data_IF_942276041675
#
_entry.id   IF_942276041675
#
_cell.length_a   1.000
_cell.length_b   1.000
_cell.length_c   1.000
_cell.angle_alpha   90.00
_cell.angle_beta   90.00
_cell.angle_gamma   90.00
#
_symmetry.space_group_name_H-M   'P 1'
#
loop_
_entity.id
_entity.type
_entity.pdbx_description
1 polymer ?
#
# COMPACT_ATOMS: atom_id res chain seq x y z
N UNK A 1 28.44 45.84 21.69
CA UNK A 1 27.56 45.68 20.25
C UNK A 1 26.20 45.33 20.39
N UNK A 2 25.21 46.01 20.13
CA UNK A 2 23.79 45.88 19.91
C UNK A 2 23.47 44.54 19.14
N UNK A 3 22.64 43.73 20.39
CA UNK A 3 22.11 42.54 20.01
C UNK A 3 20.83 43.04 18.82
N UNK A 4 21.52 42.06 17.68
CA UNK A 4 21.06 42.47 16.37
C UNK A 4 20.14 41.52 15.94
N UNK A 5 18.99 41.03 15.49
CA UNK A 5 18.54 39.64 15.11
C UNK A 5 18.17 40.45 13.33
N UNK A 6 18.74 39.43 12.52
CA UNK A 6 18.59 39.43 11.11
C UNK A 6 17.71 38.09 10.28
N UNK A 7 16.33 38.15 9.89
CA UNK A 7 15.61 37.26 9.33
C UNK A 7 15.46 37.59 8.15
N UNK A 8 16.06 36.28 7.25
CA UNK A 8 16.55 36.09 5.66
C UNK A 8 15.25 34.94 5.95
N UNK A 9 14.12 35.90 4.46
CA UNK A 9 13.19 34.67 4.34
C UNK A 9 13.37 34.56 3.07
N UNK A 10 12.53 32.80 2.80
CA UNK A 10 12.17 32.10 1.28
C UNK A 10 13.97 32.45 0.85
N UNK A 11 15.35 31.67 1.17
CA UNK A 11 16.63 32.13 0.64
C UNK A 11 17.00 30.62 -0.15
N UNK A 12 15.91 29.72 -0.32
CA UNK A 12 15.83 28.86 -1.57
C UNK A 12 16.34 29.23 -2.80
N UNK A 13 15.95 29.93 -3.73
CA UNK A 13 16.51 30.25 -5.09
C UNK A 13 18.01 30.81 -4.79
N UNK A 14 18.50 31.53 -4.08
CA UNK A 14 19.74 31.99 -3.65
C UNK A 14 20.60 31.50 -2.49
N UNK A 15 20.36 30.17 -2.28
CA UNK A 15 20.98 29.39 -1.09
C UNK A 15 22.61 29.50 -0.84
N UNK A 16 22.98 29.40 -1.87
CA UNK A 16 24.87 29.36 -1.90
C UNK A 16 25.29 30.91 -1.72
N UNK A 17 24.46 31.66 -2.29
CA UNK A 17 24.64 32.82 -1.89
C UNK A 17 24.31 33.57 -0.50
N UNK A 18 23.44 33.19 0.01
CA UNK A 18 22.54 33.23 1.51
C UNK A 18 23.52 32.48 2.07
N UNK A 19 24.19 31.49 2.24
CA UNK A 19 25.17 30.72 3.10
C UNK A 19 26.41 31.68 3.02
N UNK A 20 27.04 32.07 2.23
CA UNK A 20 28.36 32.95 2.34
C UNK A 20 27.90 34.01 2.98
N UNK A 21 26.82 34.78 2.67
CA UNK A 21 26.42 36.01 3.49
C UNK A 21 26.44 35.76 4.48
N UNK A 22 25.28 35.19 5.29
CA UNK A 22 25.42 34.60 6.52
C UNK A 22 26.90 34.22 7.67
N UNK A 23 27.68 33.29 6.79
CA UNK A 23 29.28 33.73 7.13
C UNK A 23 29.37 34.74 7.41
N UNK A 24 29.69 35.37 6.35
CA UNK A 24 30.73 36.87 6.34
C UNK A 24 29.84 37.73 7.73
N UNK A 25 28.15 37.35 7.58
CA UNK A 25 27.74 38.90 8.73
C UNK A 25 28.25 37.95 10.36
N UNK A 26 28.36 36.42 10.24
CA UNK A 26 28.61 36.04 11.54
C UNK A 26 30.25 35.94 11.93
N UNK A 27 31.32 36.53 11.09
CA UNK A 27 32.38 36.95 11.23
C UNK A 27 32.67 38.52 11.67
N UNK A 28 31.82 39.15 10.93
CA UNK A 28 31.89 40.56 11.02
C UNK A 28 31.30 40.86 12.40
N UNK A 29 30.67 40.40 12.42
CA UNK A 29 29.56 40.52 14.04
C UNK A 29 29.25 39.26 14.89
N UNK A 30 29.80 38.82 15.45
CA UNK A 30 29.35 37.82 16.31
C UNK A 30 28.25 37.62 17.20
N UNK A 31 27.71 39.01 17.72
CA UNK A 31 26.68 39.15 18.67
C UNK A 31 25.25 38.76 18.05
N UNK A 32 25.40 39.03 16.28
CA UNK A 32 24.26 39.08 15.61
C UNK A 32 23.67 37.44 15.95
N UNK A 33 22.19 37.63 15.59
CA UNK A 33 21.15 36.11 15.34
C UNK A 33 20.95 36.15 13.99
N UNK A 34 20.43 35.32 13.23
CA UNK A 34 20.40 35.30 12.00
C UNK A 34 19.00 34.11 12.04
N UNK A 35 17.91 34.44 12.23
CA UNK A 35 16.82 33.84 11.39
C UNK A 35 16.75 33.61 10.14
N UNK A 36 17.05 31.99 9.62
CA UNK A 36 16.38 32.09 7.95
C UNK A 36 15.56 30.81 8.13
N UNK A 37 14.57 31.24 7.04
CA UNK A 37 13.48 30.55 6.55
C UNK A 37 13.94 30.04 5.04
N UNK A 38 13.96 28.52 5.07
CA UNK A 38 14.12 27.70 3.59
C UNK A 38 13.80 26.29 3.88
N UNK A 39 13.56 25.74 2.26
CA UNK A 39 13.36 24.51 2.21
C UNK A 39 14.31 23.48 2.68
N UNK A 40 15.52 23.73 2.48
CA UNK A 40 16.47 22.81 2.79
C UNK A 40 17.82 24.10 4.00
N UNK A 41 18.33 23.38 4.89
CA UNK A 41 19.72 23.51 5.43
C UNK A 41 20.56 24.16 4.89
N UNK A 42 20.72 25.63 5.21
CA UNK A 42 22.49 26.26 4.52
C UNK A 42 23.37 25.29 4.14
N UNK A 43 23.87 24.27 5.62
CA UNK A 43 24.57 23.39 5.60
C UNK A 43 25.75 24.29 6.34
N UNK A 44 25.55 25.10 7.33
CA UNK A 44 26.67 25.76 8.36
C UNK A 44 26.80 24.63 9.13
N UNK A 45 27.99 24.77 9.44
CA UNK A 45 28.88 23.91 10.93
C UNK A 45 27.91 24.52 12.27
N UNK A 46 27.20 25.71 12.60
CA UNK A 46 26.74 26.26 13.97
C UNK A 46 25.01 26.34 13.47
N UNK A 47 24.55 25.38 12.41
CA UNK A 47 23.65 25.87 11.66
C UNK A 47 22.42 25.24 12.79
N UNK A 48 21.40 25.79 13.44
CA UNK A 48 20.41 25.10 14.42
C UNK A 48 19.15 24.95 13.68
N UNK A 49 18.72 23.82 13.31
CA UNK A 49 17.56 23.82 12.25
C UNK A 49 16.17 23.00 12.85
N UNK A 50 15.54 24.13 12.96
CA UNK A 50 14.06 23.76 13.62
C UNK A 50 13.20 23.67 12.13
N UNK A 51 13.05 22.26 12.17
CA UNK A 51 11.78 21.36 11.09
C UNK A 51 10.36 21.52 11.41
N UNK A 52 9.69 22.75 10.37
CA UNK A 52 8.23 22.59 10.91
C UNK A 52 7.56 21.12 10.15
N UNK A 53 6.76 20.90 10.85
CA UNK A 53 6.05 19.76 10.64
C UNK A 53 4.56 20.48 9.80
N UNK A 54 3.72 19.05 9.39
CA UNK A 54 2.05 19.69 9.27
C UNK A 54 1.42 20.03 9.87
N UNK A 55 0.16 20.57 10.18
CA UNK A 55 -0.64 20.71 11.67
C UNK A 55 -1.31 18.99 11.68
N UNK A 56 -1.60 19.25 13.38
CA UNK A 56 -1.60 17.47 13.84
C UNK A 56 -3.39 17.90 13.62
N UNK A 57 -3.90 16.70 12.92
CA UNK A 57 -5.02 16.41 12.76
C UNK A 57 -6.10 15.71 13.49
N UNK A 58 -5.58 14.93 14.53
CA UNK A 58 -5.93 14.52 15.79
C UNK A 58 -5.74 14.91 16.78
N UNK A 59 -6.57 15.14 18.25
CA UNK A 59 -6.27 15.63 19.20
C UNK A 59 -5.66 14.38 19.84
N UNK A 60 -4.43 14.69 20.64
CA UNK A 60 -3.22 14.22 21.35
C UNK A 60 -4.29 13.47 22.45
N UNK A 61 -4.09 12.29 23.02
CA UNK A 61 -5.11 12.15 24.28
C UNK A 61 -5.21 12.59 25.33
N UNK A 62 -6.40 13.68 26.07
CA UNK A 62 -6.13 14.11 27.12
C UNK A 62 -6.37 15.48 27.10
N UNK A 63 -5.79 16.02 26.00
CA UNK A 63 -6.22 17.36 25.01
C UNK A 63 -7.38 17.62 24.71
N UNK A 64 -7.80 18.86 25.38
CA UNK A 64 -9.41 18.97 25.02
C UNK A 64 -9.43 20.71 23.88
N UNK A 65 -10.72 20.40 22.70
CA UNK A 65 -10.83 21.01 21.99
C UNK A 65 -10.06 20.78 20.45
N UNK A 66 -10.61 21.41 19.65
CA UNK A 66 -10.60 20.63 18.00
C UNK A 66 -8.68 20.67 17.84
N UNK A 67 -8.58 19.91 16.84
CA UNK A 67 -7.03 19.36 16.84
C UNK A 67 -6.53 20.87 15.98
N UNK A 68 -5.63 21.82 15.38
CA UNK A 68 -5.02 22.54 15.55
C UNK A 68 -5.31 22.12 14.04
N UNK A 69 -4.98 21.77 13.09
CA UNK A 69 -5.66 21.79 11.58
C UNK A 69 -6.99 22.11 11.32
N UNK A 70 -7.70 21.63 12.73
CA UNK A 70 -9.42 21.62 12.29
C UNK A 70 -9.58 23.40 12.65
N UNK A 71 -9.04 23.72 14.02
CA UNK A 71 -8.90 25.13 14.33
C UNK A 71 -8.53 25.81 13.21
N UNK A 72 -7.50 25.62 12.57
CA UNK A 72 -7.16 26.67 11.03
C UNK A 72 -7.95 26.76 10.48
N UNK A 73 -8.90 25.25 9.49
CA UNK A 73 -9.78 25.48 8.84
C UNK A 73 -10.60 26.02 9.36
N UNK A 74 -11.50 25.96 10.45
CA UNK A 74 -12.81 27.38 11.06
C UNK A 74 -12.29 28.44 10.66
N UNK A 75 -10.90 29.27 11.36
CA UNK A 75 -10.36 30.55 11.22
C UNK A 75 -10.81 30.68 9.87
N UNK A 76 -10.29 29.82 9.05
CA UNK A 76 -10.13 30.38 7.70
C UNK A 76 -12.09 30.42 6.98
N UNK A 77 -12.74 29.51 7.53
CA UNK A 77 -13.98 29.49 6.96
C UNK A 77 -14.75 30.82 6.80
N UNK A 78 -14.09 31.69 7.49
CA UNK A 78 -14.95 32.89 7.73
C UNK A 78 -16.56 32.62 8.27
N UNK A 79 -17.37 33.42 7.17
CA UNK A 79 -19.08 33.43 7.54
C UNK A 79 -19.13 31.87 7.96
N UNK A 80 -18.82 30.77 7.27
CA UNK A 80 -19.44 29.43 7.17
C UNK A 80 -18.82 29.27 9.04
N UNK A 81 -18.07 29.39 9.74
CA UNK A 81 -17.14 29.15 10.94
C UNK A 81 -18.37 28.61 12.04
N UNK A 82 -19.33 29.53 11.93
CA UNK A 82 -20.14 28.94 13.12
C UNK A 82 -21.38 27.61 12.96
N UNK A 83 -21.63 27.39 11.73
CA UNK A 83 -22.08 26.23 10.78
C UNK A 83 -21.54 25.40 11.69
N UNK A 84 -20.34 24.90 10.73
CA UNK A 84 -19.22 24.02 10.88
C UNK A 84 -19.44 23.98 12.51
N UNK A 85 -19.09 24.38 13.39
CA UNK A 85 -18.71 23.80 14.71
C UNK A 85 -20.02 23.90 15.65
N UNK A 86 -21.75 24.27 14.95
CA UNK A 86 -22.44 23.55 15.61
C UNK A 86 -23.03 22.59 15.78
N UNK A 87 -22.64 21.48 14.84
CA UNK A 87 -23.33 20.05 14.25
C UNK A 87 -21.98 19.30 14.80
N UNK A 88 -22.03 18.10 15.42
CA UNK A 88 -21.26 17.17 15.26
C UNK A 88 -20.78 16.23 13.77
N UNK A 89 -21.68 16.24 13.36
CA UNK A 89 -21.39 15.54 11.83
C UNK A 89 -20.75 16.36 10.70
N UNK A 90 -20.14 18.13 10.84
CA UNK A 90 -19.57 18.97 10.71
C UNK A 90 -18.50 18.84 11.19
N UNK A 91 -18.17 18.80 12.16
CA UNK A 91 -16.85 18.86 12.68
C UNK A 91 -16.32 17.14 12.31
N UNK A 92 -16.98 15.98 12.35
CA UNK A 92 -16.07 15.20 11.70
C UNK A 92 -15.91 15.04 9.89
N UNK A 93 -16.52 15.87 9.46
CA UNK A 93 -16.13 16.21 8.31
C UNK A 93 -14.92 17.31 7.77
N UNK A 94 -15.33 18.43 8.63
CA UNK A 94 -13.88 19.10 8.87
C UNK A 94 -12.95 18.58 9.05
N UNK A 95 -12.66 17.45 9.82
CA UNK A 95 -11.69 16.57 10.76
C UNK A 95 -11.30 15.78 9.02
N UNK A 96 -12.18 14.88 8.55
CA UNK A 96 -12.36 14.50 6.74
C UNK A 96 -11.04 15.36 5.91
N UNK A 97 -11.83 16.19 5.99
CA UNK A 97 -11.01 17.63 4.68
C UNK A 97 -9.68 17.60 5.30
N UNK A 98 -9.57 18.02 6.54
CA UNK A 98 -7.66 18.48 7.53
C UNK A 98 -7.00 16.84 6.78
N UNK A 99 -7.73 16.06 7.08
CA UNK A 99 -7.02 14.61 6.75
C UNK A 99 -6.74 14.56 5.41
N UNK A 100 -7.34 14.58 4.69
CA UNK A 100 -7.19 14.53 3.09
C UNK A 100 -5.76 15.89 2.84
N UNK A 101 -6.20 16.67 3.15
CA UNK A 101 -4.90 17.75 2.88
C UNK A 101 -3.96 16.99 3.85
N UNK A 102 -3.35 16.48 4.61
CA UNK A 102 -2.54 15.94 5.38
C UNK A 102 -1.93 17.07 5.94
N UNK A 103 -2.94 18.07 6.69
CA UNK A 103 -2.36 18.91 7.81
C UNK A 103 -1.61 20.22 6.98
N UNK A 104 -1.36 20.37 5.68
CA UNK A 104 -1.00 20.98 5.35
C UNK A 104 -1.39 22.46 5.27
N UNK A 105 -1.00 23.63 6.22
CA UNK A 105 -1.65 25.06 6.49
C UNK A 105 -1.73 25.45 4.86
N UNK A 106 -1.09 25.43 3.98
CA UNK A 106 -1.70 26.39 2.78
C UNK A 106 -2.95 25.58 1.96
N UNK A 107 -2.65 24.26 2.18
CA UNK A 107 -4.14 23.18 1.57
C UNK A 107 -4.77 23.83 2.58
N UNK A 108 -5.08 23.77 3.57
CA UNK A 108 -5.97 23.47 4.69
C UNK A 108 -6.87 24.76 4.68
N UNK A 109 -6.05 25.77 4.41
CA UNK A 109 -6.45 27.51 3.59
C UNK A 109 -7.13 27.80 2.45
N UNK A 110 -6.12 26.98 1.66
CA UNK A 110 -7.45 26.74 0.19
C UNK A 110 -8.50 26.24 0.22
N UNK A 111 -8.43 25.20 1.07
CA UNK A 111 -9.81 24.46 1.24
C UNK A 111 -10.96 24.95 1.92
N UNK A 112 -10.76 25.62 2.77
CA UNK A 112 -11.98 26.72 3.23
C UNK A 112 -12.25 27.53 2.66
N UNK A 113 -11.43 28.52 1.79
CA UNK A 113 -11.73 29.20 0.75
C UNK A 113 -12.88 28.66 -0.53
N UNK A 114 -13.00 27.02 -0.37
CA UNK A 114 -13.86 26.72 -0.84
C UNK A 114 -15.56 26.55 -0.98
N UNK A 115 -15.65 26.88 0.27
CA UNK A 115 -16.82 26.91 1.15
C UNK A 115 -17.45 27.81 0.58
N UNK A 116 -17.41 28.50 -0.08
CA UNK A 116 -18.64 29.54 -0.60
C UNK A 116 -19.00 29.18 -2.01
N UNK A 117 -18.56 27.91 -2.57
CA UNK A 117 -18.87 26.83 -4.03
C UNK A 117 -19.36 25.56 -3.96
N UNK A 118 -18.88 24.94 -2.81
CA UNK A 118 -18.46 23.65 -2.07
C UNK A 118 -19.39 23.61 -0.96
N UNK A 119 -20.53 23.02 -0.38
CA UNK A 119 -20.97 22.17 0.57
C UNK A 119 -19.60 21.63 1.32
N UNK A 120 -19.55 21.01 2.34
CA UNK A 120 -17.82 20.26 3.44
C UNK A 120 -18.32 18.96 2.92
N UNK A 121 -19.08 18.36 2.32
CA UNK A 121 -19.32 16.84 1.85
C UNK A 121 -19.17 16.99 0.37
N UNK A 122 -19.32 17.63 -0.31
CA UNK A 122 -19.06 17.83 -1.91
C UNK A 122 -17.62 18.24 -2.07
N UNK A 123 -17.05 19.09 -1.08
CA UNK A 123 -15.12 19.72 -1.00
C UNK A 123 -14.38 17.76 -0.53
N UNK A 124 -15.21 17.35 1.03
CA UNK A 124 -14.49 16.61 0.73
C UNK A 124 -14.39 14.91 -0.13
N UNK A 125 -15.80 14.60 -1.09
CA UNK A 125 -15.62 13.78 -2.05
C UNK A 125 -14.76 14.49 -3.05
N UNK A 126 -14.61 15.46 -3.27
CA UNK A 126 -13.81 15.76 -4.55
C UNK A 126 -12.49 16.02 -3.91
N UNK A 127 -11.65 15.81 -2.59
CA UNK A 127 -10.66 15.81 -1.92
C UNK A 127 -10.17 14.45 -2.01
N UNK A 128 -10.80 13.86 -1.76
CA UNK A 128 -10.58 12.40 -2.22
C UNK A 128 -10.04 11.77 -3.46
N UNK A 129 -10.77 12.35 -4.66
CA UNK A 129 -10.19 11.94 -6.01
C UNK A 129 -8.95 13.20 -6.32
N UNK A 130 -8.67 14.49 -5.84
CA UNK A 130 -7.62 15.09 -5.71
C UNK A 130 -7.70 15.98 -5.37
N UNK A 131 -6.41 17.15 -4.58
CA UNK A 131 -6.27 18.45 -4.18
C UNK A 131 -5.34 18.95 -5.13
N UNK A 132 -4.85 18.94 -6.34
CA UNK A 132 -3.70 19.61 -7.18
C UNK A 132 -4.94 20.65 -7.59
N UNK A 133 -6.16 20.92 -7.85
CA UNK A 133 -7.07 21.82 -7.70
C UNK A 133 -7.46 23.20 -7.40
N UNK A 134 -7.01 22.66 -5.86
CA UNK A 134 -6.96 23.72 -4.97
C UNK A 134 -6.07 24.84 -5.41
N UNK A 135 -6.93 26.03 -5.55
CA UNK A 135 -6.54 27.31 -5.87
C UNK A 135 -7.72 28.50 -5.18
N UNK A 136 -6.91 29.45 -5.00
CA UNK A 136 -7.50 30.65 -4.14
C UNK A 136 -7.97 31.31 -5.21
N UNK A 137 -9.80 31.99 -4.28
CA UNK A 137 -10.59 32.40 -5.15
C UNK A 137 -10.09 34.30 -5.50
N UNK A 138 -9.28 34.21 -4.52
CA UNK A 138 -9.43 35.86 -4.58
C UNK A 138 -7.82 36.15 -5.04
N UNK A 139 -7.17 36.91 -6.11
CA UNK A 139 -5.70 37.26 -6.59
C UNK A 139 -5.33 38.55 -5.43
N UNK A 140 -4.94 38.03 -4.36
CA UNK A 140 -4.18 39.14 -3.41
C UNK A 140 -3.02 38.17 -2.85
N UNK A 141 -1.56 38.91 -2.87
CA UNK A 141 -0.84 38.48 -2.06
C UNK A 141 -0.32 37.30 -1.47
N UNK A 142 -0.69 36.15 -1.96
CA UNK A 142 0.02 34.97 -1.19
C UNK A 142 0.74 34.32 -2.60
N UNK A 143 2.07 33.73 -1.96
CA UNK A 143 3.48 33.49 -2.71
C UNK A 143 2.72 32.25 -3.67
N UNK A 144 2.38 31.06 -3.17
CA UNK A 144 1.81 30.14 -3.70
C UNK A 144 0.31 30.65 -3.96
N UNK A 145 -0.46 30.48 -4.68
CA UNK A 145 -1.58 30.42 -5.49
C UNK A 145 -2.47 29.09 -5.46
N UNK A 146 -2.06 28.04 -5.65
CA UNK A 146 -2.45 26.60 -5.37
C UNK A 146 -1.70 25.56 -5.03
N UNK A 147 -2.18 24.82 -4.78
CA UNK A 147 -1.11 23.93 -4.25
C UNK A 147 -0.64 23.37 -5.08
N UNK A 148 -0.63 22.94 -6.31
CA UNK A 148 0.21 22.49 -7.78
C UNK A 148 1.11 23.71 -7.56
N UNK A 149 1.54 24.91 -7.28
CA UNK A 149 2.19 25.76 -7.55
C UNK A 149 3.46 25.79 -6.43
N UNK A 150 2.76 25.92 -5.55
CA UNK A 150 3.55 25.41 -3.94
C UNK A 150 4.74 24.15 -4.29
N UNK A 151 4.17 22.93 -4.81
CA UNK A 151 5.02 21.56 -5.21
C UNK A 151 5.51 21.92 -6.55
N UNK A 152 5.31 22.58 -7.46
CA UNK A 152 5.96 23.18 -8.80
C UNK A 152 7.02 24.07 -8.14
N UNK A 153 7.50 24.72 -7.11
CA UNK A 153 8.01 25.65 -6.46
C UNK A 153 9.20 24.62 -6.00
N UNK A 154 8.81 23.42 -5.10
CA UNK A 154 9.94 22.74 -4.72
C UNK A 154 10.41 21.95 -5.91
N UNK A 155 9.47 21.26 -6.62
CA UNK A 155 10.57 20.63 -8.05
C UNK A 155 11.44 21.25 -8.50
N UNK A 156 10.99 22.44 -8.92
CA UNK A 156 12.53 23.73 -9.71
C UNK A 156 13.76 23.62 -9.09
N UNK A 157 13.69 23.45 -7.23
CA UNK A 157 15.02 23.65 -6.82
C UNK A 157 15.54 21.76 -6.89
N UNK A 158 14.90 20.76 -7.49
CA UNK A 158 15.23 19.30 -8.05
C UNK A 158 16.09 19.60 -8.98
N UNK A 159 17.70 18.59 -8.39
CA UNK A 159 18.09 18.68 -10.34
C UNK A 159 17.68 17.18 -10.75
N UNK A 160 18.06 17.18 -11.63
CA UNK A 160 17.18 16.29 -12.90
C UNK A 160 17.15 14.65 -12.30
N UNK A 161 18.25 14.18 -11.44
CA UNK A 161 17.85 12.67 -11.11
C UNK A 161 16.97 12.70 -9.84
N UNK A 162 16.55 13.64 -9.26
CA UNK A 162 15.61 13.83 -8.30
C UNK A 162 14.75 14.02 -8.66
N UNK A 163 14.49 15.02 -9.59
CA UNK A 163 12.59 15.37 -10.46
C UNK A 163 12.73 13.73 -11.02
N UNK A 164 13.29 13.15 -11.57
CA UNK A 164 13.09 11.91 -12.37
C UNK A 164 12.57 10.93 -11.38
N UNK A 165 13.30 10.45 -10.24
CA UNK A 165 12.72 9.96 -8.77
C UNK A 165 11.87 10.38 -8.40
N UNK A 166 11.39 11.18 -7.96
CA UNK A 166 9.63 12.10 -7.84
C UNK A 166 8.88 11.66 -8.98
N UNK A 167 9.02 11.68 -10.02
CA UNK A 167 8.07 11.23 -11.29
C UNK A 167 7.70 9.80 -10.99
N UNK A 168 8.72 9.26 -10.74
CA UNK A 168 8.96 7.90 -10.93
C UNK A 168 8.12 7.07 -9.45
N UNK A 169 8.21 7.64 -8.46
CA UNK A 169 8.08 7.15 -7.57
C UNK A 169 6.36 7.67 -6.88
N UNK A 170 6.08 8.42 -7.68
CA UNK A 170 4.56 8.94 -7.62
C UNK A 170 3.69 7.59 -7.90
N UNK A 171 3.74 6.37 -8.74
CA UNK A 171 3.27 5.37 -9.04
C UNK A 171 2.80 4.40 -8.03
N UNK A 172 3.31 4.83 -6.42
CA UNK A 172 3.24 4.26 -5.33
C UNK A 172 1.92 5.10 -5.00
N UNK A 173 1.45 3.91 -4.69
CA UNK A 173 -0.31 4.52 -3.47
C UNK A 173 -0.19 4.48 -2.54
N UNK A 174 0.52 3.48 -1.69
CA UNK A 174 1.43 3.62 -0.25
C UNK A 174 2.49 4.29 0.03
N UNK A 175 3.10 3.62 1.22
CA UNK A 175 4.29 3.45 1.72
C UNK A 175 5.30 2.70 0.93
N UNK A 176 6.46 2.75 0.65
CA UNK A 176 7.53 1.89 0.29
C UNK A 176 8.97 2.39 1.00
N UNK A 177 9.40 1.09 0.63
CA UNK A 177 10.92 1.01 1.07
C UNK A 177 11.83 1.43 0.30
N UNK A 178 13.36 1.55 0.46
CA UNK A 178 14.61 2.40 -0.31
C UNK A 178 14.77 0.92 -1.37
N UNK A 179 14.54 -0.54 -1.20
CA UNK A 179 14.73 -1.80 -2.25
C UNK A 179 13.57 -1.46 -2.52
N UNK A 180 11.99 -1.34 -2.76
CA UNK A 180 10.98 -0.84 -3.81
C UNK A 180 11.61 0.25 -4.60
N UNK A 181 12.19 1.17 -4.39
CA UNK A 181 12.09 2.80 -5.06
C UNK A 181 13.44 2.54 -6.00
N UNK A 182 14.19 1.39 -5.92
CA UNK A 182 15.50 1.05 -6.48
C UNK A 182 15.01 0.39 -7.90
N UNK A 183 13.77 -0.40 -7.41
CA UNK A 183 13.74 -1.68 -8.60
C UNK A 183 12.94 -0.67 -9.04
N UNK A 184 12.17 -0.01 -8.79
CA UNK A 184 10.93 0.84 -9.92
C UNK A 184 11.29 2.02 -10.28
N UNK A 185 12.20 3.00 -9.48
CA UNK A 185 12.62 4.21 -9.88
C UNK A 185 13.93 4.26 -10.90
N UNK A 186 14.87 3.29 -10.93
CA UNK A 186 16.26 3.61 -11.50
C UNK A 186 16.00 3.24 -12.73
N UNK A 187 17.07 3.70 -13.58
CA UNK A 187 17.17 3.20 -15.25
C UNK A 187 17.06 4.67 -16.01
N UNK A 188 17.04 5.04 -17.19
CA UNK A 188 16.94 5.81 -17.94
C UNK A 188 17.65 6.80 -17.81
N UNK A 189 19.03 6.78 -17.24
CA UNK A 189 19.97 7.64 -16.98
C UNK A 189 19.78 8.08 -15.15
N UNK A 190 19.18 7.47 -14.73
CA UNK A 190 18.81 7.40 -13.08
C UNK A 190 19.80 6.09 -12.68
N UNK A 191 21.05 5.95 -11.93
CA UNK A 191 21.95 4.86 -11.57
C UNK A 191 20.90 4.64 -10.20
N UNK A 192 21.07 3.12 -10.15
CA UNK A 192 20.55 2.96 -8.35
C UNK A 192 21.08 3.26 -7.60
N UNK A 193 22.85 3.61 -7.34
CA UNK A 193 23.24 4.48 -6.00
C UNK A 193 22.77 6.09 -5.68
N UNK A 194 22.21 6.38 -6.85
CA UNK A 194 21.72 7.87 -7.09
C UNK A 194 20.64 7.93 -5.88
N UNK A 195 19.50 6.77 -5.96
CA UNK A 195 18.02 6.48 -5.86
C UNK A 195 17.89 6.67 -3.71
N UNK A 196 19.20 6.48 -3.20
CA UNK A 196 19.17 6.21 -1.61
C UNK A 196 19.31 8.01 -1.18
N UNK A 197 20.46 8.47 -1.79
CA UNK A 197 20.28 10.24 -2.27
C UNK A 197 19.28 10.98 -2.82
N UNK A 198 18.65 10.60 -3.41
CA UNK A 198 17.46 11.48 -3.91
C UNK A 198 15.96 10.99 -3.04
N UNK A 199 15.67 9.86 -2.42
CA UNK A 199 15.26 10.10 -1.90
C UNK A 199 15.01 10.63 -0.13
N UNK A 200 16.63 10.45 -0.18
CA UNK A 200 16.63 11.78 1.32
C UNK A 200 16.23 13.44 1.24
N UNK A 201 17.33 13.55 -0.41
CA UNK A 201 16.46 15.07 -0.85
C UNK A 201 14.85 15.10 -0.94
N UNK A 202 14.29 14.49 -0.91
CA UNK A 202 12.65 14.69 -1.36
C UNK A 202 12.40 14.22 -0.13
N UNK A 203 12.91 13.32 1.05
CA UNK A 203 12.80 14.26 2.55
C UNK A 203 12.81 15.04 3.47
N UNK A 204 14.06 15.88 2.72
CA UNK A 204 14.74 16.90 3.30
C UNK A 204 13.99 17.88 2.65
N UNK A 205 12.85 17.90 1.15
CA UNK A 205 12.05 18.89 0.89
C UNK A 205 10.39 18.44 1.39
N UNK A 206 10.43 17.82 2.14
CA UNK A 206 8.97 17.52 2.60
C UNK A 206 7.76 16.65 1.73
N UNK A 207 8.49 16.33 0.52
CA UNK A 207 8.10 15.38 -0.56
C UNK A 207 7.60 13.99 -0.44
N UNK A 208 8.61 13.40 0.50
CA UNK A 208 8.55 12.03 1.39
C UNK A 208 8.50 12.07 2.86
N UNK A 209 7.46 11.35 3.42
CA UNK A 209 7.76 11.30 4.82
C UNK A 209 7.81 10.00 5.22
N UNK A 210 8.82 9.89 6.12
CA UNK A 210 9.50 8.60 6.69
C UNK A 210 8.12 7.96 8.00
N UNK A 211 7.91 7.17 7.91
CA UNK A 211 6.75 6.51 8.50
C UNK A 211 7.00 5.74 9.50
N UNK A 212 8.75 5.08 9.72
CA UNK A 212 8.91 4.02 10.80
C UNK A 212 10.17 5.16 11.24
N UNK A 213 10.94 4.99 12.93
CA UNK A 213 12.09 5.81 12.97
C UNK A 213 13.19 4.90 12.21
N UNK A 214 14.07 6.44 11.83
CA UNK A 214 15.59 5.79 12.06
C UNK A 214 15.75 5.04 13.54
N UNK A 215 16.23 3.99 13.22
CA UNK A 215 16.55 3.11 15.09
C UNK A 215 15.96 2.52 15.40
N UNK A 216 14.45 1.86 14.62
CA UNK A 216 13.68 0.67 14.94
C UNK A 216 14.47 -0.29 14.70
N UNK A 217 13.76 -1.64 14.98
CA UNK A 217 13.94 -2.81 14.41
C UNK A 217 13.21 -2.84 13.25
N UNK A 218 12.35 -2.20 12.41
CA UNK A 218 12.05 -2.43 11.17
C UNK A 218 12.59 -1.20 9.91
N UNK A 219 12.41 -2.04 8.44
CA UNK A 219 13.10 -0.77 7.85
C UNK A 219 12.18 0.30 7.33
N UNK A 220 13.53 1.40 7.76
CA UNK A 220 12.34 2.44 6.98
C UNK A 220 11.83 2.69 5.81
N UNK A 221 10.10 3.02 6.32
CA UNK A 221 9.33 3.37 5.02
C UNK A 221 8.92 4.61 4.45
N UNK A 222 8.89 5.28 3.56
CA UNK A 222 8.46 6.70 2.87
C UNK A 222 7.18 6.66 2.17
N UNK A 223 6.32 7.54 2.49
CA UNK A 223 5.13 7.47 1.51
C UNK A 223 5.40 9.62 1.03
N UNK A 224 4.91 9.23 0.06
CA UNK A 224 4.80 10.42 -0.55
C UNK A 224 3.43 11.18 -0.40
N UNK A 225 3.65 12.31 0.07
CA UNK A 225 2.52 13.50 0.30
C UNK A 225 1.46 13.44 -1.01
N UNK A 226 0.12 13.39 -0.61
CA UNK A 226 -0.72 13.49 -1.54
C UNK A 226 -0.59 14.35 -2.82
N UNK A 227 0.05 15.69 -2.33
CA UNK A 227 -0.27 16.17 -3.53
C UNK A 227 1.05 16.37 -4.20
N UNK A 228 2.27 15.60 -3.48
CA UNK A 228 3.85 15.67 -4.26
C UNK A 228 3.15 14.66 -5.04
N UNK A 229 2.58 13.56 -4.81
CA UNK A 229 2.08 12.32 -5.30
C UNK A 229 1.78 12.58 -7.05
N UNK A 230 0.11 13.71 -6.68
CA UNK A 230 -0.56 13.80 -7.82
C UNK A 230 0.61 14.84 -9.02
N UNK A 231 1.21 15.87 -8.54
CA UNK A 231 2.26 16.23 -9.02
C UNK A 231 3.07 15.22 -10.01
N UNK A 232 3.84 14.92 -9.46
CA UNK A 232 4.53 13.64 -9.89
C UNK A 232 4.38 12.94 -10.81
N UNK A 233 3.08 12.68 -10.42
CA UNK A 233 2.03 11.32 -11.67
C UNK A 233 1.72 12.12 -13.27
N UNK A 234 1.65 13.71 -12.62
CA UNK A 234 1.48 14.63 -13.65
C UNK A 234 2.99 14.46 -14.67
N UNK A 235 3.79 14.53 -14.04
CA UNK A 235 5.04 14.89 -14.83
C UNK A 235 5.28 13.23 -15.24
N UNK A 236 4.86 12.03 -14.86
CA UNK A 236 5.33 10.94 -15.24
C UNK A 236 5.32 10.64 -16.40
N UNK A 237 3.36 10.77 -16.64
CA UNK A 237 2.19 10.59 -17.75
C UNK A 237 3.00 11.29 -18.72
N UNK A 238 3.47 13.16 -18.66
CA UNK A 238 3.89 14.34 -19.42
C UNK A 238 4.90 13.52 -19.88
N UNK A 239 5.75 12.74 -19.49
CA UNK A 239 7.21 12.09 -19.68
C UNK A 239 6.74 10.90 -20.35
N UNK A 240 6.03 10.35 -20.67
CA UNK A 240 5.36 9.44 -21.42
C UNK A 240 6.02 7.89 -20.55
N UNK A 241 6.69 7.84 -19.77
CA UNK A 241 7.02 6.79 -18.33
C UNK A 241 6.29 5.62 -18.02
N UNK A 242 5.00 6.73 -17.47
CA UNK A 242 3.81 6.05 -16.87
C UNK A 242 3.49 4.11 -17.19
N UNK A 243 3.33 3.99 -18.21
CA UNK A 243 3.17 2.32 -18.64
C UNK A 243 4.86 1.39 -18.22
N UNK A 244 5.88 2.02 -18.39
CA UNK A 244 7.45 1.44 -17.62
C UNK A 244 7.45 1.67 -16.50
N UNK A 245 6.85 2.77 -15.45
CA UNK A 245 6.96 2.53 -14.54
C UNK A 245 5.71 1.51 -13.48
N UNK A 246 4.59 1.32 -14.50
CA UNK A 246 3.44 0.69 -13.70
C UNK A 246 4.11 -0.92 -13.81
N UNK A 247 4.44 -1.06 -15.07
CA UNK A 247 5.45 -2.89 -15.32
C UNK A 247 6.47 -3.15 -14.46
N UNK A 248 7.29 -2.09 -14.25
CA UNK A 248 8.50 -2.39 -12.95
C UNK A 248 7.76 -2.75 -11.76
N UNK A 249 6.90 -1.90 -11.14
CA UNK A 249 5.41 -1.64 -10.19
C UNK A 249 5.16 -3.22 -9.91
N UNK A 250 5.15 -3.66 -10.93
CA UNK A 250 3.90 -4.84 -11.30
C UNK A 250 5.06 -6.36 -10.90
N UNK A 251 6.22 -5.97 -11.82
CA UNK A 251 7.68 -6.85 -11.46
C UNK A 251 7.97 -6.72 -10.07
N UNK A 252 7.67 -6.07 -9.77
CA UNK A 252 8.33 -5.89 -8.22
C UNK A 252 7.16 -6.42 -7.28
N UNK A 253 6.10 -6.20 -7.47
CA UNK A 253 5.01 -6.37 -6.42
C UNK A 253 5.05 -8.96 -6.42
N UNK A 254 4.89 -8.88 -7.74
CA UNK A 254 4.85 -10.31 -7.97
C UNK A 254 6.21 -11.13 -7.42
N UNK A 255 7.40 -10.75 -7.30
CA UNK A 255 8.10 -10.61 -6.97
C UNK A 255 8.45 -10.95 -5.61
N UNK A 256 8.09 -9.99 -4.64
CA UNK A 256 7.58 -9.56 -3.38
C UNK A 256 6.65 -10.76 -2.90
N UNK A 257 5.53 -10.71 -4.01
CA UNK A 257 3.99 -11.89 -3.07
C UNK A 257 4.79 -13.04 -3.68
N UNK A 258 5.49 -13.77 -4.45
CA UNK A 258 6.18 -14.83 -4.42
C UNK A 258 7.05 -15.26 -3.70
N UNK A 259 8.10 -14.15 -2.52
CA UNK A 259 8.71 -14.36 -1.55
C UNK A 259 7.70 -14.98 -0.15
N UNK A 260 6.98 -13.85 -0.13
CA UNK A 260 5.95 -13.77 0.74
C UNK A 260 5.34 -15.34 1.02
N UNK A 261 5.23 -15.88 0.07
CA UNK A 261 4.39 -16.81 -0.35
C UNK A 261 5.65 -18.34 0.31
N UNK A 262 6.75 -17.77 -0.16
CA UNK A 262 7.46 -18.84 0.09
C UNK A 262 7.97 -18.84 1.66
N UNK A 263 8.59 -17.52 2.08
CA UNK A 263 7.91 -17.20 3.72
C UNK A 263 6.77 -18.23 4.49
N UNK A 264 5.98 -18.46 4.00
CA UNK A 264 4.78 -18.95 4.32
C UNK A 264 5.37 -20.54 4.11
N UNK A 265 5.31 -21.16 3.20
CA UNK A 265 5.69 -22.42 2.55
C UNK A 265 6.47 -23.02 3.52
N UNK A 266 7.54 -22.36 3.96
CA UNK A 266 8.70 -22.23 4.56
C UNK A 266 8.67 -22.29 6.38
N UNK A 267 7.42 -22.35 6.79
CA UNK A 267 7.16 -21.70 7.93
C UNK A 267 7.50 -20.57 8.77
N UNK A 268 7.51 -19.84 8.18
CA UNK A 268 7.85 -17.91 8.47
C UNK A 268 6.49 -16.72 8.34
N UNK A 269 6.05 -17.77 8.57
CA UNK A 269 4.12 -17.32 8.61
C UNK A 269 4.18 -16.17 8.93
N UNK A 270 4.87 -15.56 9.44
CA UNK A 270 4.67 -13.95 10.65
C UNK A 270 5.51 -13.16 9.81
N UNK A 271 6.92 -13.99 9.32
CA UNK A 271 7.46 -12.89 8.15
C UNK A 271 6.32 -12.44 6.71
N UNK A 272 5.80 -13.83 6.06
CA UNK A 272 4.66 -13.66 5.45
C UNK A 272 4.01 -12.69 5.34
N UNK A 273 2.95 -12.81 6.60
CA UNK A 273 2.06 -12.11 7.22
C UNK A 273 2.10 -10.50 7.18
N UNK A 274 3.56 -10.39 7.93
CA UNK A 274 3.76 -8.80 7.68
C UNK A 274 4.14 -8.66 6.33
N UNK A 275 5.32 -8.97 6.10
CA UNK A 275 5.05 -8.88 4.06
C UNK A 275 3.95 -8.29 3.49
N UNK A 276 3.37 -9.33 3.56
CA UNK A 276 1.89 -8.74 2.61
C UNK A 276 1.37 -7.70 3.26
N UNK A 277 1.10 -7.72 4.67
CA UNK A 277 0.41 -6.19 5.52
C UNK A 277 1.01 -5.26 5.37
N UNK A 278 2.73 -4.96 5.27
CA UNK A 278 3.42 -3.94 5.10
C UNK A 278 3.02 -3.42 3.06
N UNK A 279 2.62 -4.00 2.34
CA UNK A 279 2.89 -4.03 0.73
C UNK A 279 1.34 -4.25 0.07
N UNK A 280 0.14 -4.44 0.99
CA UNK A 280 -1.11 -4.47 0.76
C UNK A 280 -1.46 -3.23 -0.39
N UNK A 281 -1.56 -2.21 -0.27
CA UNK A 281 -1.75 -1.12 -1.24
C UNK A 281 -1.21 -1.23 -2.17
N UNK A 282 0.03 -1.18 -2.40
CA UNK A 282 1.03 -1.97 -3.70
C UNK A 282 0.22 -3.32 -4.50
N UNK A 283 0.44 -3.91 -3.33
CA UNK A 283 -0.58 -5.51 -4.25
C UNK A 283 -1.97 -5.29 -4.72
N UNK A 284 -3.12 -4.22 -4.61
CA UNK A 284 -4.03 -3.94 -4.53
C UNK A 284 -4.12 -2.61 -6.28
N UNK A 285 -3.18 -1.83 -5.59
CA UNK A 285 -2.84 -0.97 -6.72
C UNK A 285 -2.38 -1.22 -8.21
N UNK A 286 -1.85 -2.37 -7.97
CA UNK A 286 -1.28 -3.29 -9.41
C UNK A 286 -2.39 -3.94 -10.23
N UNK A 287 -3.17 -5.14 -9.20
CA UNK A 287 -4.37 -5.90 -9.52
C UNK A 287 -4.78 -4.45 -10.50
N UNK A 288 -5.39 -3.51 -9.79
CA UNK A 288 -6.47 -2.30 -9.74
C UNK A 288 -6.26 -1.96 -11.54
N UNK A 289 -4.68 -1.53 -11.21
CA UNK A 289 -4.16 -1.24 -12.48
C UNK A 289 -3.83 -1.73 -14.01
N UNK A 290 -3.84 -3.06 -13.79
CA UNK A 290 -3.50 -4.73 -14.39
C UNK A 290 -5.41 -4.76 -14.81
N UNK A 291 -6.44 -4.36 -14.38
CA UNK A 291 -7.83 -4.28 -14.64
C UNK A 291 -8.52 -3.35 -15.56
N UNK A 292 -7.83 -2.09 -15.38
CA UNK A 292 -7.99 -0.68 -15.69
C UNK A 292 -7.32 -0.70 -17.30
N UNK A 293 -6.21 -1.43 -17.05
CA UNK A 293 -5.15 -0.99 -18.49
C UNK A 293 -4.56 -2.63 -18.57
N UNK A 294 -5.46 -3.31 -18.84
CA UNK A 294 -5.32 -5.03 -19.71
C UNK A 294 -4.13 -5.10 -20.73
N UNK A 295 -2.92 -5.86 -19.87
CA UNK A 295 -1.93 -6.40 -20.42
C UNK A 295 -1.31 -7.40 -20.54
N UNK A 296 -1.47 -8.19 -21.63
CA UNK A 296 -0.64 -9.84 -20.94
C UNK A 296 -0.08 -10.49 -19.98
N UNK A 297 1.22 -9.36 -19.94
CA UNK A 297 2.46 -9.54 -19.24
C UNK A 297 1.73 -9.34 -17.81
N UNK A 298 1.46 -7.82 -17.34
CA UNK A 298 1.31 -7.49 -16.24
C UNK A 298 -0.17 -7.69 -15.66
N UNK A 299 -1.10 -8.47 -16.86
CA UNK A 299 -2.27 -8.75 -15.97
C UNK A 299 -1.70 -10.53 -15.64
N UNK A 300 -1.27 -11.02 -16.34
CA UNK A 300 -0.57 -12.41 -15.78
C UNK A 300 0.28 -12.33 -14.42
N UNK A 301 0.69 -11.55 -14.42
CA UNK A 301 2.16 -10.85 -13.12
C UNK A 301 1.20 -10.64 -11.88
N UNK A 302 0.41 -9.26 -12.11
CA UNK A 302 -0.82 -9.29 -11.05
C UNK A 302 -1.67 -10.54 -10.55
N UNK A 303 -2.12 -11.25 -11.55
CA UNK A 303 -2.66 -12.43 -10.81
C UNK A 303 -1.65 -13.35 -10.13
N UNK A 304 -0.70 -13.64 -10.68
CA UNK A 304 0.49 -14.36 -10.09
C UNK A 304 0.52 -14.12 -8.51
N UNK A 305 0.73 -12.28 -8.84
CA UNK A 305 0.82 -11.64 -7.10
C UNK A 305 -0.32 -12.12 -6.17
N UNK A 306 -1.70 -11.81 -6.50
CA UNK A 306 -2.79 -12.12 -5.85
C UNK A 306 -2.54 -13.70 -5.22
N UNK A 307 -2.65 -15.08 -6.41
CA UNK A 307 -2.40 -16.21 -5.71
C UNK A 307 -1.29 -16.83 -5.38
N UNK A 308 -0.11 -16.26 -5.15
CA UNK A 308 0.86 -16.14 -4.28
C UNK A 308 0.62 -15.99 -2.59
N UNK A 309 -0.26 -14.92 -2.62
CA UNK A 309 -0.66 -14.60 -0.84
C UNK A 309 -2.03 -15.38 -0.70
N UNK A 310 -2.59 -15.92 -1.17
CA UNK A 310 -3.64 -16.75 -0.75
C UNK A 310 -3.95 -17.04 0.56
N UNK A 311 -2.90 -17.03 1.57
CA UNK A 311 -3.09 -17.06 2.86
C UNK A 311 -3.36 -15.88 3.61
N UNK A 312 -3.24 -14.71 2.91
CA UNK A 312 -3.58 -13.51 3.20
C UNK A 312 -5.35 -13.12 2.76
N UNK A 313 -5.90 -13.97 2.03
CA UNK A 313 -7.27 -14.33 1.81
C UNK A 313 -8.03 -15.11 2.35
N UNK A 314 -7.52 -16.27 2.84
CA UNK A 314 -7.69 -17.24 3.09
C UNK A 314 -7.95 -17.37 5.23
N UNK A 315 -6.62 -16.75 5.60
CA UNK A 315 -6.40 -17.31 6.97
C UNK A 315 -6.70 -15.38 7.79
N UNK A 316 -6.82 -14.47 6.98
CA UNK A 316 -6.83 -13.31 7.94
C UNK A 316 -8.13 -12.81 7.34
N UNK A 317 -9.61 -13.58 6.97
CA UNK A 317 -10.42 -12.96 6.60
C UNK A 317 -10.75 -11.66 5.44
N UNK A 318 -9.67 -11.75 4.85
CA UNK A 318 -10.17 -11.17 3.33
C UNK A 318 -10.17 -11.79 2.05
N UNK A 319 -11.35 -12.90 2.34
CA UNK A 319 -11.10 -13.66 1.25
C UNK A 319 -12.39 -12.99 0.32
N UNK A 320 -13.19 -11.89 0.67
CA UNK A 320 -14.43 -11.56 -0.44
C UNK A 320 -13.26 -10.31 -1.75
N UNK A 321 -12.50 -9.98 -0.68
CA UNK A 321 -11.84 -8.81 -1.70
C UNK A 321 -10.87 -9.74 -2.58
N UNK A 322 -9.97 -10.91 -2.07
CA UNK A 322 -9.57 -11.57 -3.02
C UNK A 322 -10.06 -12.69 -3.78
N UNK A 323 -10.96 -12.52 -3.68
CA UNK A 323 -12.17 -13.57 -4.88
C UNK A 323 -13.05 -12.51 -5.96
N UNK A 324 -13.20 -11.15 -5.51
CA UNK A 324 -13.43 -9.97 -6.27
C UNK A 324 -12.31 -9.66 -7.66
N UNK A 325 -10.98 -9.78 -6.56
CA UNK A 325 -9.97 -9.01 -7.73
C UNK A 325 -9.52 -10.78 -8.74
N UNK A 326 -9.96 -12.02 -8.00
CA UNK A 326 -9.55 -13.21 -8.90
C UNK A 326 -10.70 -13.41 -10.15
N UNK A 327 -12.16 -13.04 -9.68
CA UNK A 327 -13.21 -12.83 -10.77
C UNK A 327 -13.35 -11.85 -11.36
N UNK A 328 -12.03 -10.97 -11.28
CA UNK A 328 -11.88 -9.94 -12.64
C UNK A 328 -10.80 -10.19 -13.61
N UNK A 329 -9.74 -10.56 -12.97
CA UNK A 329 -8.44 -10.93 -13.39
C UNK A 329 -8.35 -12.25 -14.58
N UNK A 330 -9.31 -13.18 -13.98
CA UNK A 330 -9.09 -14.32 -14.67
C UNK A 330 -9.71 -14.46 -15.63
N UNK A 331 -10.96 -13.39 -16.40
CA UNK A 331 -11.02 -13.19 -17.70
C UNK A 331 -10.09 -12.75 -18.34
N UNK A 332 -9.29 -12.08 -18.32
CA UNK A 332 -8.30 -11.14 -18.87
C UNK A 332 -7.26 -12.36 -19.16
N UNK A 333 -6.80 -13.36 -18.76
CA UNK A 333 -5.43 -13.88 -18.73
C UNK A 333 -5.80 -15.18 -19.86
N UNK A 334 -5.04 -15.61 -20.25
CA UNK A 334 -5.01 -16.84 -21.57
C UNK A 334 -5.52 -18.46 -20.19
N UNK A 335 -6.76 -18.52 -20.65
CA UNK A 335 -6.25 -20.07 -20.14
C UNK A 335 -5.56 -21.26 -20.08
N UNK A 336 -5.80 -21.90 -19.16
CA UNK A 336 -4.63 -22.98 -18.95
C UNK A 336 -2.87 -22.39 -18.98
N UNK A 337 -2.85 -21.59 -18.35
CA UNK A 337 -1.33 -20.26 -17.96
C UNK A 337 -1.69 -21.33 -16.33
N UNK A 338 -0.46 -21.30 -15.76
CA UNK A 338 -0.47 -21.80 -14.74
C UNK A 338 -0.59 -21.07 -13.31
N UNK A 339 -0.60 -19.38 -13.72
CA UNK A 339 -1.39 -18.62 -12.64
C UNK A 339 -2.66 -18.43 -13.08
N UNK A 340 -3.37 -18.67 -14.28
CA UNK A 340 -5.08 -18.46 -14.47
C UNK A 340 -5.33 -20.13 -13.80
N UNK A 341 -5.15 -21.46 -13.70
CA UNK A 341 -5.41 -22.48 -13.14
C UNK A 341 -5.19 -22.25 -11.70
N UNK A 342 -3.97 -21.96 -11.14
CA UNK A 342 -3.98 -21.77 -9.74
C UNK A 342 -4.91 -20.69 -9.54
N UNK A 343 -5.09 -19.69 -10.05
CA UNK A 343 -6.35 -18.60 -9.44
C UNK A 343 -7.88 -18.98 -10.08
N UNK A 344 -8.17 -19.79 -11.02
CA UNK A 344 -9.52 -20.52 -10.75
C UNK A 344 -9.55 -21.39 -9.71
N UNK A 345 -8.71 -22.22 -9.23
CA UNK A 345 -8.69 -23.10 -7.93
C UNK A 345 -8.68 -22.52 -6.68
N UNK A 346 -8.04 -20.94 -6.41
CA UNK A 346 -8.39 -20.10 -5.63
C UNK A 346 -9.60 -19.44 -5.54
N UNK A 347 -10.25 -19.11 -6.44
CA UNK A 347 -11.15 -18.85 -6.75
C UNK A 347 -12.56 -19.74 -6.08
N UNK A 348 -12.30 -20.73 -6.52
CA UNK A 348 -13.14 -22.14 -5.98
C UNK A 348 -13.10 -22.27 -4.92
N UNK A 349 -11.61 -22.23 -4.35
CA UNK A 349 -11.29 -22.35 -2.62
C UNK A 349 -12.53 -21.50 -1.63
N UNK A 350 -12.00 -19.67 -2.56
CA UNK A 350 -13.09 -18.53 -1.77
C UNK A 350 -14.29 -18.84 -1.47
N UNK A 351 -14.65 -18.83 -2.73
CA UNK A 351 -16.26 -19.23 -2.72
C UNK A 351 -16.78 -20.41 -1.94
N UNK A 352 -16.11 -21.59 -2.44
CA UNK A 352 -16.66 -22.57 -1.15
C UNK A 352 -17.55 -22.13 -0.34
N UNK A 353 -17.63 -21.13 0.45
CA UNK A 353 -18.27 -21.19 1.95
C UNK A 353 -19.18 -20.03 1.87
N UNK A 354 -18.64 -19.37 0.83
CA UNK A 354 -19.98 -17.98 0.29
C UNK A 354 -20.91 -18.53 -0.89
N UNK A 355 -20.51 -18.86 -1.90
CA UNK A 355 -21.38 -19.34 -3.05
C UNK A 355 -20.70 -20.78 -3.39
N UNK A 356 -21.48 -21.84 -3.00
CA UNK A 356 -21.32 -23.02 -3.58
C UNK A 356 -21.45 -23.62 -5.25
N UNK A 357 -22.23 -22.14 -6.10
CA UNK A 357 -22.58 -22.81 -6.66
C UNK A 357 -21.56 -21.98 -8.03
N UNK A 358 -21.13 -20.49 -7.39
CA UNK A 358 -19.63 -20.51 -8.03
C UNK A 358 -18.31 -21.09 -7.67
N UNK A 359 -18.50 -21.85 -6.51
CA UNK A 359 -17.60 -22.48 -6.74
C UNK A 359 -17.46 -23.76 -7.20
N UNK A 360 -18.06 -24.49 -7.31
CA UNK A 360 -18.38 -25.72 -8.54
C UNK A 360 -18.16 -25.43 -9.97
N UNK A 361 -18.15 -23.91 -10.38
CA UNK A 361 -18.61 -23.64 -11.84
C UNK A 361 -16.52 -23.14 -12.33
N UNK A 362 -15.91 -22.78 -10.94
CA UNK A 362 -14.37 -23.02 -11.17
C UNK A 362 -14.02 -24.07 -11.35
N UNK A 363 -14.14 -24.99 -10.56
CA UNK A 363 -13.78 -26.48 -10.16
C UNK A 363 -14.35 -27.00 -11.44
N UNK A 364 -15.20 -26.81 -12.41
CA UNK A 364 -15.67 -27.64 -13.43
C UNK A 364 -14.74 -27.03 -14.78
N UNK A 365 -14.40 -25.76 -14.56
CA UNK A 365 -13.37 -25.05 -15.44
C UNK A 365 -12.06 -24.96 -15.02
N UNK A 366 -11.05 -25.58 -14.28
CA UNK A 366 -10.20 -25.88 -14.08
C UNK A 366 -9.50 -27.24 -14.14
N UNK A 367 -10.92 -28.36 -14.01
CA UNK A 367 -10.51 -29.74 -14.01
C UNK A 367 -10.27 -30.28 -15.11
N UNK A 368 -10.50 -29.86 -16.43
CA UNK A 368 -10.31 -30.53 -17.67
C UNK A 368 -8.53 -30.53 -17.97
N UNK A 369 -8.63 -28.87 -17.58
CA UNK A 369 -7.08 -28.49 -17.64
C UNK A 369 -5.84 -29.22 -17.08
N UNK A 370 -6.54 -29.74 -15.57
CA UNK A 370 -5.65 -30.21 -14.56
C UNK A 370 -5.39 -31.83 -14.74
N UNK A 371 -6.68 -32.17 -15.50
CA UNK A 371 -6.61 -33.87 -15.93
C UNK A 371 -5.54 -34.22 -17.36
N UNK A 372 -6.03 -33.11 -18.75
CA UNK A 372 -5.33 -33.02 -20.03
C UNK A 372 -3.82 -32.56 -19.55
N UNK A 373 -3.38 -32.02 -18.47
CA UNK A 373 -2.25 -31.74 -18.03
C UNK A 373 -1.56 -32.80 -17.74
N UNK A 374 -1.78 -33.78 -17.09
CA UNK A 374 -1.43 -34.67 -15.85
C UNK A 374 -0.85 -33.69 -14.73
N UNK A 375 -1.85 -32.91 -14.27
CA UNK A 375 -1.48 -32.41 -12.98
C UNK A 375 -1.91 -32.19 -11.70
N UNK A 376 -1.26 -33.64 -11.07
CA UNK A 376 -1.88 -34.28 -9.78
C UNK A 376 -1.82 -32.85 -8.97
N UNK A 377 -1.47 -32.31 -8.48
CA UNK A 377 -0.93 -31.19 -7.73
C UNK A 377 -2.59 -30.49 -7.49
N UNK A 378 -3.00 -29.66 -8.96
CA UNK A 378 -3.96 -29.17 -9.17
C UNK A 378 -5.31 -29.92 -9.09
N UNK A 379 -4.81 -31.54 -9.61
CA UNK A 379 -6.16 -31.89 -9.09
C UNK A 379 -6.48 -32.56 -8.12
N UNK A 380 -5.66 -32.71 -6.93
CA UNK A 380 -5.63 -32.64 -5.18
C UNK A 380 -6.17 -31.79 -4.78
N UNK A 381 -6.08 -30.28 -5.50
CA UNK A 381 -6.66 -29.08 -4.96
C UNK A 381 -7.84 -28.93 -4.96
N UNK A 382 -8.35 -29.46 -6.23
CA UNK A 382 -9.64 -29.57 -6.82
C UNK A 382 -10.05 -30.34 -5.74
N UNK A 383 -9.82 -31.76 -5.14
CA UNK A 383 -10.40 -32.66 -4.51
C UNK A 383 -10.41 -31.86 -3.21
N UNK A 384 -9.54 -31.19 -2.71
CA UNK A 384 -9.27 -30.43 -1.32
C UNK A 384 -11.33 -29.81 -0.96
N UNK A 385 -11.05 -28.92 -2.25
CA UNK A 385 -12.57 -28.11 -2.53
C UNK A 385 -13.82 -28.73 -2.50
N UNK A 386 -14.11 -29.99 -3.74
CA UNK A 386 -15.17 -30.53 -3.59
C UNK A 386 -15.26 -31.36 -2.06
N UNK A 387 -14.29 -31.84 -1.22
CA UNK A 387 -14.34 -32.23 0.12
C UNK A 387 -15.14 -30.97 0.90
N UNK A 388 -14.83 -30.09 0.61
CA UNK A 388 -15.28 -28.79 1.61
C UNK A 388 -16.90 -28.66 1.22
N UNK A 389 -17.07 -28.75 -0.02
CA UNK A 389 -18.68 -28.61 -0.83
C UNK A 389 -19.47 -29.77 -0.09
N UNK A 390 -18.23 -30.93 -0.26
CA UNK A 390 -19.35 -32.53 0.16
C UNK A 390 -19.89 -32.19 1.76
N UNK A 391 -18.85 -31.65 2.54
CA UNK A 391 -18.93 -31.22 3.96
C UNK A 391 -20.39 -30.30 4.15
N UNK A 392 -20.50 -29.06 3.35
CA UNK A 392 -21.14 -28.37 3.68
C UNK A 392 -23.00 -28.73 2.85
N UNK A 393 -22.81 -29.78 2.47
CA UNK A 393 -23.77 -30.63 1.92
C UNK A 393 -24.60 -31.59 3.00
N UNK A 394 -23.05 -31.75 4.04
CA UNK A 394 -23.67 -32.99 4.91
C UNK A 394 -23.46 -34.19 4.29
N UNK A 395 -22.44 -34.56 3.19
CA UNK A 395 -22.13 -35.93 2.59
C UNK A 395 -20.87 -35.90 3.23
N UNK A 396 -20.52 -36.49 4.91
CA UNK A 396 -19.66 -36.63 5.25
C UNK A 396 -18.55 -38.06 4.59
N UNK A 397 -19.27 -38.89 3.87
CA UNK A 397 -18.23 -40.22 3.26
C UNK A 397 -18.17 -39.23 1.91
N UNK A 398 -18.81 -38.59 1.47
CA UNK A 398 -18.17 -37.80 -0.02
C UNK A 398 -16.92 -37.31 0.25
N UNK A 399 -17.20 -36.22 1.64
CA UNK A 399 -16.25 -35.49 1.90
C UNK A 399 -15.04 -36.43 2.25
N UNK A 400 -14.92 -37.12 2.89
CA UNK A 400 -14.01 -38.01 3.47
C UNK A 400 -12.55 -38.65 2.31
N UNK A 401 -13.92 -38.97 1.21
CA UNK A 401 -13.14 -39.35 -0.24
C UNK A 401 -12.07 -38.26 -1.07
N UNK A 402 -12.57 -37.26 -0.95
CA UNK A 402 -12.07 -36.15 -1.71
C UNK A 402 -10.91 -35.49 -1.02
N UNK A 403 -11.23 -35.71 0.97
CA UNK A 403 -9.59 -35.36 1.43
C UNK A 403 -8.84 -36.36 1.22
N UNK A 404 -9.13 -37.91 1.01
CA UNK A 404 -8.43 -38.83 1.44
C UNK A 404 -7.42 -38.61 0.06
N UNK A 405 -7.97 -38.66 -1.79
CA UNK A 405 -7.60 -38.07 -2.90
C UNK A 405 -6.66 -37.25 -3.06
N UNK A 406 -7.34 -36.02 -1.95
CA UNK A 406 -6.15 -34.92 -2.18
C UNK A 406 -4.68 -35.24 -1.27
N UNK A 407 -5.07 -35.68 -0.17
CA UNK A 407 -3.72 -36.50 0.77
C UNK A 407 -2.99 -37.12 0.07
N UNK A 408 -3.55 -38.07 -1.12
CA UNK A 408 -3.02 -39.01 -1.56
C UNK A 408 -1.97 -38.28 -3.12
N UNK A 409 -2.64 -37.10 -3.61
CA UNK A 409 -2.21 -36.39 -4.75
C UNK A 409 -1.18 -35.28 -4.71
N UNK A 410 -1.15 -34.80 -3.42
CA UNK A 410 -0.67 -33.40 -3.02
C UNK A 410 0.73 -33.94 -2.34
N UNK A 411 1.94 -33.81 -2.48
CA UNK A 411 3.24 -33.61 -2.44
C UNK A 411 3.48 -33.60 -0.75
N UNK A 412 4.26 -33.48 0.02
CA UNK A 412 4.82 -33.39 1.65
C UNK A 412 4.96 -31.78 1.34
N UNK A 413 5.94 -31.24 0.58
CA UNK A 413 5.92 -29.73 -0.01
C UNK A 413 5.76 -29.46 -1.17
N UNK A 414 4.25 -28.65 -1.11
CA UNK A 414 3.46 -28.00 -2.44
C UNK A 414 3.51 -26.34 -2.33
N UNK A 415 4.37 -25.63 -3.28
CA UNK A 415 4.14 -24.50 -3.25
C UNK A 415 3.05 -23.81 -3.20
N UNK A 416 2.33 -22.53 -2.65
CA UNK A 416 0.80 -22.10 -2.48
C UNK A 416 -0.04 -23.71 -2.14
N UNK A 417 -1.21 -22.43 -1.54
CA UNK A 417 -2.55 -23.81 -1.04
C UNK A 417 -2.11 -24.11 0.66
N UNK A 418 -3.27 -25.52 0.67
CA UNK A 418 -3.18 -26.38 1.88
C UNK A 418 -2.11 -27.50 2.12
N UNK A 419 -1.31 -27.59 2.86
CA UNK A 419 -0.71 -28.32 3.18
C UNK A 419 -1.48 -29.97 2.96
N UNK A 420 -0.54 -30.80 2.98
CA UNK A 420 -1.65 -32.31 2.85
C UNK A 420 -2.28 -32.40 4.38
N UNK A 421 -1.58 -31.86 5.56
CA UNK A 421 -1.88 -31.81 6.47
C UNK A 421 -3.42 -31.50 7.46
N UNK A 422 -3.44 -30.21 6.21
CA UNK A 422 -5.20 -29.35 6.73
C UNK A 422 -5.94 -30.41 5.84
N UNK A 423 -5.49 -31.41 5.10
CA UNK A 423 -6.38 -32.16 3.89
C UNK A 423 -6.60 -33.42 5.05
N UNK A 424 -5.62 -34.05 5.78
CA UNK A 424 -6.15 -34.99 6.57
C UNK A 424 -6.52 -34.81 7.83
N UNK A 425 -6.47 -33.00 8.62
CA UNK A 425 -7.41 -32.68 8.95
C UNK A 425 -9.14 -32.61 9.02
N UNK A 426 -9.28 -32.26 7.41
CA UNK A 426 -10.38 -32.08 7.54
C UNK A 426 -11.03 -33.37 6.97
N UNK A 427 -10.59 -34.37 6.33
CA UNK A 427 -10.96 -35.88 6.08
C UNK A 427 -10.66 -36.29 7.82
N UNK A 428 -10.14 -35.80 8.79
CA UNK A 428 -10.64 -36.74 10.37
C UNK A 428 -11.86 -36.09 10.80
N UNK A 429 -12.25 -34.65 10.84
CA UNK A 429 -13.01 -34.54 10.79
C UNK A 429 -14.44 -34.60 10.11
N UNK A 430 -14.56 -35.33 8.57
CA UNK A 430 -15.47 -36.03 8.02
C UNK A 430 -15.73 -37.14 8.58
N UNK A 431 -15.03 -37.94 9.23
CA UNK A 431 -15.13 -38.94 9.51
C UNK A 431 -15.39 -39.21 11.11
N UNK A 432 -15.33 -38.53 11.99
CA UNK A 432 -15.89 -37.99 12.81
C UNK A 432 -16.79 -39.12 13.53
N UNK A 433 -18.18 -38.51 12.60
CA UNK A 433 -19.49 -38.94 12.99
C UNK A 433 -19.81 -40.59 12.43
N UNK A 434 -18.54 -41.22 11.94
CA UNK A 434 -19.27 -42.77 11.05
C UNK A 434 -18.46 -42.91 11.49
N UNK A 435 -16.88 -42.67 10.94
CA UNK A 435 -15.91 -43.96 11.51
C UNK A 435 -14.79 -43.01 12.29
N UNK A 436 -15.00 -43.33 13.86
CA UNK A 436 -14.16 -42.54 15.38
C UNK A 436 -12.40 -43.13 14.79
N UNK A 437 -12.42 -44.36 14.36
CA UNK A 437 -11.28 -45.08 14.21
C UNK A 437 -10.79 -44.31 12.89
N UNK A 438 -11.14 -44.39 12.18
CA UNK A 438 -10.60 -43.61 11.11
C UNK A 438 -10.03 -42.28 10.83
N UNK A 439 -10.68 -41.55 11.65
CA UNK A 439 -10.87 -40.28 12.01
C UNK A 439 -9.37 -40.10 12.69
N UNK A 440 -9.54 -40.52 14.03
CA UNK A 440 -8.45 -40.87 14.79
C UNK A 440 -7.15 -41.17 14.33
N UNK A 441 -7.06 -41.66 13.41
CA UNK A 441 -5.80 -41.80 12.31
C UNK A 441 -5.66 -40.89 11.38
N UNK A 442 -6.60 -40.02 10.69
CA UNK A 442 -6.41 -39.26 9.90
C UNK A 442 -5.81 -38.41 10.75
N UNK A 443 -6.62 -37.94 12.08
CA UNK A 443 -5.76 -36.93 12.66
C UNK A 443 -4.11 -37.41 13.22
N UNK A 444 -4.20 -37.78 13.94
CA UNK A 444 -2.37 -38.63 14.17
C UNK A 444 -1.85 -38.64 12.70
N UNK A 445 -2.08 -38.78 11.58
CA UNK A 445 -1.01 -38.50 10.73
C UNK A 445 -1.08 -36.67 10.35
N UNK A 446 -2.08 -36.43 10.42
CA UNK A 446 -2.35 -34.64 10.20
C UNK A 446 -1.14 -34.19 11.40
N UNK A 447 -1.23 -34.04 12.33
CA UNK A 447 -0.39 -33.85 13.71
C UNK A 447 1.24 -34.59 13.28
N UNK A 448 1.68 -35.33 12.44
CA UNK A 448 2.69 -36.21 12.87
C UNK A 448 3.34 -35.66 11.11
N UNK A 449 2.62 -35.07 10.50
CA UNK A 449 3.10 -35.02 9.09
C UNK A 449 4.28 -34.22 8.93
N UNK A 450 5.50 -33.90 8.11
CA UNK A 450 6.55 -33.36 8.27
C UNK A 450 6.48 -31.88 7.46
N UNK A 451 6.89 -30.88 9.11
CA UNK A 451 6.84 -29.43 9.07
C UNK A 451 5.64 -28.78 9.40
N UNK A 452 4.62 -29.79 9.70
CA UNK A 452 3.39 -29.14 10.43
C UNK A 452 3.45 -28.59 11.57
N UNK A 453 4.46 -29.00 12.49
CA UNK A 453 4.85 -28.30 13.81
C UNK A 453 5.69 -26.57 13.79
N UNK A 454 6.34 -26.46 12.52
CA UNK A 454 6.57 -25.39 11.59
C UNK A 454 5.60 -24.80 11.07
N UNK A 455 3.95 -25.05 10.73
CA UNK A 455 3.23 -24.72 9.67
C UNK A 455 2.30 -24.10 10.99
N UNK A 456 2.10 -23.11 11.52
CA UNK A 456 1.28 -22.60 12.78
C UNK A 456 -0.46 -22.63 12.60
N UNK A 457 -0.26 -22.57 11.05
CA UNK A 457 -1.72 -22.10 10.78
C UNK A 457 -2.21 -23.91 10.47
N UNK A 458 -1.61 -24.64 9.98
CA UNK A 458 -2.21 -26.15 9.61
C UNK A 458 -1.79 -26.74 10.84
N UNK A 459 -0.65 -26.72 12.23
CA UNK A 459 -1.20 -26.79 13.76
C UNK A 459 -2.11 -26.22 14.20
N UNK A 460 -2.80 -25.14 13.71
CA UNK A 460 -4.29 -24.75 14.22
C UNK A 460 -5.15 -25.36 13.89
N UNK A 461 -5.31 -25.89 12.64
CA UNK A 461 -6.10 -26.70 11.49
C UNK A 461 -6.09 -28.22 12.58
N UNK A 462 -5.95 -28.94 12.51
CA UNK A 462 -5.14 -30.13 12.82
C UNK A 462 -5.31 -30.52 13.89
#
# INVERSE_FOLDING_TARGET
GERTLLVLDDVDPVQAECARLVQQLLMAAPAARLLVTAQRPLGLGEEQVLRLSALPVDVPAGATGPAPAVRLFVERARDSAAELLGRDAESARVEEVCRLVEGVPLAIELAADQLDRYSIDDLAARLRQGQGWLTSSYPALRRHQSVRDAVGSTYRLCAWAVRVVWARASIFTGSFTEDTAVSVTSGGGVRTELIPSCLAQLSALGVLRTTEDPGGLRRVRYRMTRAAREFGASRLTEAGEYPVAASRRTHHIRALAAHAGHCWDSGDQIAALCLVRDELDELLATAHHALEHPHPENTDAALDAVVSVWFWWLAQGHGATGLDLLARLLPLCEPGRPSAVRGTWLAAWLAACTDPAAARAYLAAVWPTAVLGGDDITLGRVAHVEGLLALRRGDTPAAATHFADTAALIPARVPAGPSPAVSLAALAIARAGYDPRGALHAARRAVSWPGVRDDSWANLVA
#
